data_IF_147312775161
#
_entry.id   IF_147312775161
#
_cell.length_a   1.000
_cell.length_b   1.000
_cell.length_c   1.000
_cell.angle_alpha   90.00
_cell.angle_beta   90.00
_cell.angle_gamma   90.00
#
_symmetry.space_group_name_H-M   'P 1'
#
loop_
_entity.id
_entity.type
_entity.pdbx_description
1 polymer ?
#
# COMPACT_ATOMS: atom_id res chain seq x y z
N UNK A 1 -19.05 20.01 -1.69
CA UNK A 1 -19.02 18.28 -1.23
C UNK A 1 -18.67 17.14 -2.61
N UNK A 2 -19.17 17.63 -3.58
CA UNK A 2 -18.89 17.22 -5.19
C UNK A 2 -17.27 17.00 -5.44
N UNK A 3 -16.89 18.08 -4.94
CA UNK A 3 -15.00 18.24 -4.64
C UNK A 3 -14.54 17.10 -4.37
N UNK A 4 -14.78 16.20 -3.07
CA UNK A 4 -14.24 15.92 -2.43
C UNK A 4 -14.38 14.27 -2.45
N UNK A 5 -15.55 13.99 -3.58
CA UNK A 5 -15.63 12.92 -4.29
C UNK A 5 -14.79 12.16 -5.18
N UNK A 6 -13.53 11.26 -5.00
CA UNK A 6 -12.95 10.70 -6.02
C UNK A 6 -13.53 9.55 -6.60
N UNK A 7 -13.06 9.54 -8.09
CA UNK A 7 -13.24 8.60 -9.12
C UNK A 7 -12.44 7.07 -8.74
N UNK A 8 -12.52 6.03 -8.95
CA UNK A 8 -11.91 5.04 -8.40
C UNK A 8 -10.30 4.77 -9.02
N UNK A 9 -10.24 5.82 -10.21
CA UNK A 9 -9.24 5.65 -10.96
C UNK A 9 -7.69 6.96 -10.53
N UNK A 10 -8.70 7.60 -9.21
CA UNK A 10 -7.61 8.76 -9.00
C UNK A 10 -7.37 8.38 -7.41
N UNK A 11 -7.49 7.46 -6.98
CA UNK A 11 -7.89 6.65 -5.22
C UNK A 11 -6.70 6.30 -5.57
N UNK A 12 -6.67 5.16 -6.44
CA UNK A 12 -5.31 4.28 -6.87
C UNK A 12 -3.86 4.85 -6.32
N UNK A 13 -2.87 3.91 -6.06
CA UNK A 13 -1.47 4.54 -6.05
C UNK A 13 -1.20 4.05 -7.28
N UNK A 14 -0.12 5.57 -7.79
CA UNK A 14 -0.26 5.40 -9.45
C UNK A 14 0.82 4.11 -9.78
N UNK A 15 1.87 3.61 -8.56
CA UNK A 15 2.77 2.72 -9.20
C UNK A 15 1.99 1.33 -9.19
N UNK A 16 0.85 1.19 -8.38
CA UNK A 16 -0.08 -0.26 -8.41
C UNK A 16 -1.12 0.15 -9.56
N UNK A 17 -1.58 1.56 -10.43
CA UNK A 17 -2.78 1.35 -11.45
C UNK A 17 -1.83 1.20 -12.38
N UNK A 18 -0.33 1.00 -12.56
CA UNK A 18 0.42 0.41 -13.61
C UNK A 18 0.80 -0.63 -14.17
N UNK A 19 0.51 -1.52 -12.90
CA UNK A 19 0.65 -3.31 -13.19
C UNK A 19 -0.23 -3.40 -13.58
N UNK A 20 0.14 -4.35 -14.41
CA UNK A 20 -0.93 -5.02 -15.35
C UNK A 20 -1.54 -6.10 -14.92
N UNK A 21 -2.85 -6.57 -14.64
CA UNK A 21 -3.32 -7.19 -13.90
C UNK A 21 -3.52 -8.44 -15.06
N UNK A 22 -3.67 -9.66 -13.94
CA UNK A 22 -3.31 -10.88 -14.25
C UNK A 22 -4.82 -11.10 -15.29
N UNK A 23 -5.08 -11.63 -16.70
CA UNK A 23 -6.10 -12.16 -17.52
C UNK A 23 -7.18 -12.58 -16.59
N UNK A 24 -6.65 -13.57 -16.68
CA UNK A 24 -7.56 -14.80 -15.59
C UNK A 24 -8.13 -14.24 -14.39
N UNK A 25 -7.40 -13.36 -13.83
CA UNK A 25 -8.13 -12.83 -12.23
C UNK A 25 -9.26 -11.23 -12.66
N UNK A 26 -9.15 -11.01 -13.88
CA UNK A 26 -9.90 -9.95 -14.22
C UNK A 26 -11.49 -11.10 -15.06
N UNK A 27 -11.29 -12.19 -15.35
CA UNK A 27 -12.62 -13.12 -15.82
C UNK A 27 -12.78 -13.24 -15.07
N UNK A 28 -12.77 -13.81 -13.52
CA UNK A 28 -13.00 -14.05 -12.25
C UNK A 28 -13.70 -12.47 -11.64
N UNK A 29 -13.02 -11.66 -12.08
CA UNK A 29 -13.84 -9.91 -10.95
C UNK A 29 -14.57 -10.06 -11.95
N UNK A 30 -15.18 -10.52 -13.64
CA UNK A 30 -16.12 -10.07 -14.03
C UNK A 30 -17.28 -10.97 -13.56
N UNK A 31 -16.87 -12.50 -14.04
CA UNK A 31 -17.76 -13.39 -13.97
C UNK A 31 -18.72 -13.10 -12.50
N UNK A 32 -18.16 -12.90 -11.27
CA UNK A 32 -18.45 -12.77 -9.71
C UNK A 32 -19.10 -11.37 -9.81
N UNK A 33 -19.03 -10.26 -10.59
CA UNK A 33 -19.34 -8.81 -10.52
C UNK A 33 -20.77 -8.97 -10.94
N UNK A 34 -20.76 -10.03 -12.72
CA UNK A 34 -21.78 -10.13 -13.36
C UNK A 34 -22.47 -10.74 -12.33
N UNK A 35 -22.54 -11.82 -11.49
CA UNK A 35 -23.10 -13.00 -10.86
C UNK A 35 -23.58 -11.92 -9.53
N UNK A 36 -23.03 -11.51 -8.82
CA UNK A 36 -23.53 -10.21 -7.51
C UNK A 36 -24.33 -9.91 -8.79
N UNK A 37 -24.18 -8.74 -9.43
CA UNK A 37 -25.33 -8.18 -10.20
C UNK A 37 -26.57 -8.85 -10.16
N UNK A 38 -27.00 -9.85 -11.26
CA UNK A 38 -27.95 -10.74 -11.24
C UNK A 38 -28.55 -11.23 -10.05
N UNK A 39 -27.90 -11.25 -8.69
CA UNK A 39 -28.70 -11.76 -7.67
C UNK A 39 -29.58 -10.75 -6.64
N UNK A 40 -29.21 -9.26 -7.04
CA UNK A 40 -29.87 -8.20 -6.55
C UNK A 40 -31.04 -8.36 -6.29
N UNK A 41 -31.46 -8.09 -5.25
CA UNK A 41 -33.01 -8.16 -5.62
C UNK A 41 -33.64 -7.54 -4.21
N UNK A 42 -34.00 -5.71 -5.07
CA UNK A 42 -34.37 -4.71 -3.76
C UNK A 42 -35.84 -5.37 -2.80
N UNK A 43 -36.46 -6.14 -3.37
CA UNK A 43 -37.54 -6.98 -2.10
C UNK A 43 -36.75 -7.52 -0.99
N UNK A 44 -35.44 -7.94 -0.88
CA UNK A 44 -34.66 -8.61 -0.29
C UNK A 44 -34.30 -7.49 1.34
N UNK A 45 -34.20 -8.52 2.17
CA UNK A 45 -33.06 -7.63 3.22
C UNK A 45 -32.14 -7.13 3.17
N UNK A 46 -31.87 -6.41 4.10
CA UNK A 46 -30.61 -6.07 4.31
C UNK A 46 -29.47 -7.25 4.24
N UNK A 47 -29.56 -7.84 5.29
CA UNK A 47 -28.73 -9.11 5.43
C UNK A 47 -28.93 -9.89 4.30
N UNK A 48 -29.58 -10.04 3.13
CA UNK A 48 -29.46 -10.82 1.91
C UNK A 48 -28.54 -10.35 1.27
N UNK A 49 -28.68 -8.74 1.14
CA UNK A 49 -27.48 -8.11 0.61
C UNK A 49 -26.03 -8.31 0.89
N UNK A 50 -25.64 -8.37 2.49
CA UNK A 50 -24.63 -8.78 3.45
C UNK A 50 -24.14 -9.50 2.68
N UNK A 51 -25.03 -10.82 2.14
CA UNK A 51 -24.17 -12.26 1.90
C UNK A 51 -23.66 -11.85 1.02
N UNK A 52 -24.20 -11.36 -0.24
CA UNK A 52 -24.19 -10.61 -1.78
C UNK A 52 -22.70 -10.56 -1.86
N UNK A 53 -22.56 -9.11 -1.16
CA UNK A 53 -20.92 -8.25 -0.96
C UNK A 53 -20.09 -9.47 -0.14
N UNK A 54 -20.72 -10.15 0.66
CA UNK A 54 -19.04 -10.95 1.19
C UNK A 54 -19.24 -12.20 0.63
N UNK A 55 -20.09 -12.58 -0.08
CA UNK A 55 -19.89 -14.02 -1.11
C UNK A 55 -18.81 -13.26 -2.43
N UNK A 56 -19.38 -12.25 -3.01
CA UNK A 56 -18.43 -11.55 -4.15
C UNK A 56 -17.00 -11.18 -3.66
N UNK A 57 -16.84 -10.49 -2.84
CA UNK A 57 -15.51 -9.99 -2.37
C UNK A 57 -14.81 -11.43 -1.79
N UNK A 58 -15.19 -12.67 -1.05
CA UNK A 58 -14.74 -13.20 -0.73
C UNK A 58 -13.73 -14.30 -2.08
N UNK A 59 -14.93 -14.43 -2.87
CA UNK A 59 -14.95 -15.52 -4.16
C UNK A 59 -14.09 -14.97 -4.90
N UNK A 60 -13.49 -13.72 -5.16
CA UNK A 60 -12.66 -12.61 -6.07
C UNK A 60 -11.17 -12.79 -5.51
N UNK A 61 -11.47 -12.16 -4.51
CA UNK A 61 -10.68 -11.61 -3.77
C UNK A 61 -9.81 -12.10 -2.63
N UNK A 62 -10.14 -12.49 -1.66
CA UNK A 62 -10.07 -12.46 0.22
C UNK A 62 -9.96 -13.87 0.45
N UNK A 63 -10.61 -14.88 -0.11
CA UNK A 63 -10.55 -16.14 0.38
C UNK A 63 -9.44 -16.94 -0.41
N UNK A 64 -8.76 -17.49 0.25
CA UNK A 64 -8.95 -18.10 1.71
C UNK A 64 -7.96 -16.98 2.70
N UNK A 65 -6.80 -16.26 2.07
CA UNK A 65 -5.88 -15.15 2.66
C UNK A 65 -6.15 -14.27 3.79
N UNK A 66 -7.90 -13.68 3.69
CA UNK A 66 -8.13 -12.76 4.63
C UNK A 66 -9.71 -13.13 4.72
N UNK A 67 -9.94 -13.09 6.15
CA UNK A 67 -10.96 -13.37 6.86
C UNK A 67 -12.50 -12.26 6.89
N UNK A 68 -13.61 -12.96 6.21
CA UNK A 68 -14.91 -11.52 6.03
C UNK A 68 -16.03 -12.07 6.21
N UNK A 69 -16.34 -11.54 7.66
CA UNK A 69 -17.95 -11.21 8.55
C UNK A 69 -17.84 -10.42 8.97
N UNK A 70 -19.10 -11.07 9.90
CA UNK A 70 -19.19 -9.88 10.91
C UNK A 70 -18.41 -10.08 11.94
N UNK A 71 -18.38 -9.01 12.93
CA UNK A 71 -17.64 -8.37 14.19
C UNK A 71 -18.44 -8.08 14.89
N UNK A 72 -18.69 -8.56 16.31
CA UNK A 72 -19.94 -8.09 16.91
C UNK A 72 -21.08 -7.30 16.66
N UNK A 73 -21.18 -6.04 16.60
CA UNK A 73 -22.31 -4.73 16.18
C UNK A 73 -22.23 -4.62 14.84
N UNK A 74 -20.56 -4.75 14.13
CA UNK A 74 -20.29 -4.27 13.00
C UNK A 74 -20.95 -5.26 11.98
N UNK A 75 -21.62 -5.09 10.83
CA UNK A 75 -22.02 -5.31 9.75
C UNK A 75 -21.09 -6.75 9.21
N UNK A 76 -20.48 -5.76 7.98
CA UNK A 76 -19.12 -6.73 7.83
C UNK A 76 -17.31 -6.05 7.68
N UNK A 77 -16.36 -6.87 8.14
CA UNK A 77 -15.38 -7.02 8.86
C UNK A 77 -14.50 -7.41 7.49
N UNK A 78 -13.12 -6.72 6.83
CA UNK A 78 -12.43 -7.49 5.98
C UNK A 78 -11.05 -7.60 7.25
N UNK A 79 -10.35 -8.64 7.67
CA UNK A 79 -9.37 -9.01 8.45
C UNK A 79 -7.77 -9.04 7.84
N UNK A 80 -6.81 -8.40 8.14
CA UNK A 80 -5.30 -8.47 7.51
C UNK A 80 -5.29 -9.54 7.55
N UNK A 81 -5.76 -10.81 8.23
CA UNK A 81 -5.57 -12.12 7.74
C UNK A 81 -6.59 -13.15 8.07
N UNK A 82 -6.30 -14.52 7.94
CA UNK A 82 -6.82 -15.21 7.72
C UNK A 82 -8.15 -15.93 8.48
N UNK A 83 -8.20 -15.31 9.62
CA UNK A 83 -8.87 -15.72 10.67
C UNK A 83 -9.38 -14.65 11.89
N UNK A 84 -10.37 -14.57 12.15
CA UNK A 84 -11.40 -13.04 13.36
C UNK A 84 -9.74 -12.84 14.44
N UNK A 85 -8.84 -13.54 14.21
CA UNK A 85 -8.48 -13.26 15.70
C UNK A 85 -7.24 -12.02 15.28
N UNK A 86 -6.79 -12.26 13.56
CA UNK A 86 -6.64 -10.63 13.35
C UNK A 86 -7.06 -9.91 13.48
N UNK A 87 -5.94 -8.69 13.08
CA UNK A 87 -6.85 -7.06 13.69
C UNK A 87 -7.68 -7.59 11.92
N UNK A 88 -8.58 -6.00 12.42
CA UNK A 88 -9.54 -5.40 11.33
C UNK A 88 -8.94 -4.42 10.45
N UNK A 89 -8.61 -4.94 8.79
CA UNK A 89 -8.11 -3.85 8.05
C UNK A 89 -9.07 -3.30 7.68
N UNK A 90 -10.71 -3.45 7.39
CA UNK A 90 -11.29 -2.96 6.63
C UNK A 90 -12.83 -2.94 7.39
N UNK A 91 -13.59 -1.53 7.77
CA UNK A 91 -14.66 -1.82 8.67
C UNK A 91 -15.66 -1.66 7.29
N UNK A 92 -17.28 -2.40 7.54
CA UNK A 92 -17.82 -2.17 5.87
C UNK A 92 -19.50 -2.24 6.57
N UNK A 93 -20.34 -1.32 6.35
CA UNK A 93 -21.71 -0.99 6.88
C UNK A 93 -22.29 -0.87 4.91
N UNK A 94 -23.06 -1.77 5.33
CA UNK A 94 -24.19 -2.27 4.11
C UNK A 94 -25.79 -2.00 4.79
N UNK A 95 -26.29 -1.11 3.78
CA UNK A 95 -27.74 -0.98 3.44
C UNK A 95 -28.62 -1.79 2.68
N UNK A 96 -29.94 -1.62 2.84
CA UNK A 96 -30.75 -2.12 2.19
C UNK A 96 -30.88 -1.57 0.79
N UNK A 97 -30.78 -1.79 -0.71
CA UNK A 97 -30.72 -1.06 -1.77
C UNK A 97 -31.74 0.33 -1.92
N UNK A 98 -33.03 -0.03 -0.92
CA UNK A 98 -34.14 0.92 -1.31
C UNK A 98 -34.05 1.89 0.21
N UNK A 99 -33.05 1.91 1.05
CA UNK A 99 -33.00 2.47 1.75
C UNK A 99 -32.38 3.75 2.15
N UNK A 100 -33.11 4.59 0.96
CA UNK A 100 -31.84 6.05 0.72
C UNK A 100 -32.18 7.11 2.10
N UNK A 101 -33.04 7.01 2.58
CA UNK A 101 -32.85 8.07 3.91
C UNK A 101 -31.80 7.75 4.67
N UNK A 102 -31.25 6.58 5.18
CA UNK A 102 -30.01 6.00 5.94
C UNK A 102 -28.83 5.72 5.31
N UNK A 103 -29.07 6.07 4.04
CA UNK A 103 -27.55 5.50 3.07
C UNK A 103 -27.05 6.70 2.84
N UNK A 104 -25.56 6.90 2.63
CA UNK A 104 -25.11 8.00 2.27
C UNK A 104 -25.28 8.58 0.78
N UNK A 105 -25.03 10.26 0.51
CA UNK A 105 -25.03 10.58 -0.81
C UNK A 105 -24.00 11.36 -1.52
N UNK A 106 -23.69 11.36 -2.30
CA UNK A 106 -22.28 12.32 -2.82
C UNK A 106 -22.42 13.62 -2.24
N UNK A 107 -23.65 14.38 -1.97
CA UNK A 107 -23.87 15.77 -1.32
C UNK A 107 -24.18 16.01 0.22
N UNK A 108 -24.24 14.41 0.75
CA UNK A 108 -24.95 14.81 2.04
C UNK A 108 -24.18 13.41 2.95
N UNK A 109 -23.12 13.41 3.86
CA UNK A 109 -22.38 12.51 3.83
C UNK A 109 -23.13 12.12 5.60
N UNK A 110 -23.36 13.03 6.33
CA UNK A 110 -24.09 12.93 7.69
C UNK A 110 -25.52 12.04 7.48
N UNK A 111 -25.71 10.86 7.25
CA UNK A 111 -26.49 9.72 7.40
C UNK A 111 -26.55 8.90 8.32
N UNK A 112 -26.92 7.79 8.82
CA UNK A 112 -27.24 7.10 9.68
C UNK A 112 -26.14 5.70 9.85
N UNK A 113 -25.76 5.60 8.00
CA UNK A 113 -24.89 4.98 7.96
C UNK A 113 -23.72 5.53 8.43
N UNK A 114 -23.18 6.46 8.00
CA UNK A 114 -22.17 7.08 8.32
C UNK A 114 -21.77 7.33 9.69
N UNK A 115 -22.83 7.79 10.44
CA UNK A 115 -22.92 7.62 12.47
C UNK A 115 -22.72 6.44 12.83
N UNK A 116 -22.77 5.52 12.17
CA UNK A 116 -22.62 3.62 12.22
C UNK A 116 -21.22 3.39 12.10
N UNK A 117 -20.72 4.04 11.04
CA UNK A 117 -19.13 3.92 10.66
C UNK A 117 -18.81 4.69 11.45
N UNK A 118 -18.91 6.15 11.50
CA UNK A 118 -17.95 6.78 13.21
C UNK A 118 -18.28 5.49 14.43
N UNK A 119 -19.00 4.94 15.01
CA UNK A 119 -19.31 4.09 16.14
C UNK A 119 -18.11 3.01 16.55
N UNK A 120 -18.68 2.38 15.46
CA UNK A 120 -17.53 1.36 14.78
C UNK A 120 -15.90 1.30 14.91
N UNK A 121 -15.91 2.50 14.02
CA UNK A 121 -14.41 3.00 14.14
C UNK A 121 -13.46 3.41 15.74
N UNK A 122 -14.65 4.38 16.20
CA UNK A 122 -13.86 4.46 17.34
C UNK A 122 -14.13 3.32 18.71
N UNK A 123 -14.82 2.33 18.35
CA UNK A 123 -14.80 1.33 19.24
C UNK A 123 -13.66 0.26 18.62
N UNK A 124 -13.26 -0.06 17.43
CA UNK A 124 -11.75 -0.89 17.29
C UNK A 124 -10.79 -0.20 17.25
N UNK A 125 -11.00 1.29 16.74
CA UNK A 125 -9.81 2.19 17.03
C UNK A 125 -9.39 2.65 18.66
N UNK A 126 -10.57 3.03 19.21
CA UNK A 126 -10.04 3.54 20.74
C UNK A 126 -10.47 2.39 21.39
N UNK A 127 -11.16 1.73 21.85
CA UNK A 127 -11.48 0.69 22.69
C UNK A 127 -10.58 -0.31 22.63
N UNK A 128 -10.94 -1.08 21.05
CA UNK A 128 -10.19 -2.40 20.86
C UNK A 128 -8.45 -1.59 20.56
N UNK A 129 -8.12 -0.75 20.53
CA UNK A 129 -6.87 -0.57 20.40
C UNK A 129 -6.35 -0.93 19.38
N UNK A 130 -7.04 -0.91 17.89
CA UNK A 130 -7.07 -1.57 16.77
C UNK A 130 -5.98 -0.43 15.74
N UNK A 131 -4.57 -0.80 15.34
CA UNK A 131 -3.94 0.71 14.31
C UNK A 131 -3.97 0.37 13.28
N UNK A 132 -4.59 -1.12 13.25
CA UNK A 132 -3.98 -1.18 11.75
C UNK A 132 -5.56 -1.37 10.53
N UNK A 133 -6.54 -0.24 10.86
CA UNK A 133 -7.51 -0.23 10.05
C UNK A 133 -7.36 0.69 9.03
N UNK A 134 -7.71 0.52 7.80
CA UNK A 134 -6.62 0.84 6.32
C UNK A 134 -7.82 1.96 5.80
N UNK A 135 -8.88 1.10 5.78
CA UNK A 135 -10.50 2.03 5.13
C UNK A 135 -11.63 1.43 6.08
N UNK A 136 -13.09 2.53 5.26
CA UNK A 136 -13.88 2.29 5.96
C UNK A 136 -14.81 2.78 4.95
N UNK A 137 -16.07 1.13 5.04
CA UNK A 137 -16.89 1.44 3.25
C UNK A 137 -18.43 1.76 3.77
N UNK A 138 -19.04 2.50 3.11
CA UNK A 138 -20.59 2.34 3.28
C UNK A 138 -21.08 2.07 1.76
N UNK A 139 -22.02 1.25 1.43
CA UNK A 139 -22.74 0.88 0.50
C UNK A 139 -23.60 -0.19 0.30
N UNK A 140 -25.19 0.32 -0.30
CA UNK A 140 -26.15 0.08 -0.23
C UNK A 140 -26.11 -1.09 -1.58
N UNK A 141 -25.13 -1.73 -1.90
CA UNK A 141 -24.75 -3.13 -3.32
C UNK A 141 -24.45 -1.66 -4.36
N UNK A 142 -24.98 -1.14 -4.63
CA UNK A 142 -24.96 -0.67 -5.71
C UNK A 142 -23.83 0.46 -5.69
N UNK A 143 -24.02 1.62 -4.83
CA UNK A 143 -23.38 3.03 -4.45
C UNK A 143 -22.33 2.22 -3.06
N UNK A 144 -21.00 2.76 -3.80
CA UNK A 144 -19.97 2.50 -2.69
C UNK A 144 -19.18 4.12 -2.92
N UNK A 145 -18.94 3.95 -1.01
CA UNK A 145 -18.11 5.17 -0.30
C UNK A 145 -17.15 4.34 0.25
N UNK A 146 -15.80 4.60 -0.15
CA UNK A 146 -14.46 4.36 0.44
C UNK A 146 -14.07 5.35 0.92
N UNK A 147 -13.75 5.63 2.43
CA UNK A 147 -12.56 6.37 3.24
C UNK A 147 -11.75 6.32 3.51
N UNK A 148 -10.52 6.44 3.39
CA UNK A 148 -8.83 6.29 3.96
C UNK A 148 -9.08 5.96 5.30
N UNK A 149 -8.83 5.38 6.49
CA UNK A 149 -8.68 5.55 7.44
C UNK A 149 -8.28 6.51 8.21
N UNK A 150 -7.40 7.35 7.27
CA UNK A 150 -6.54 8.55 7.49
C UNK A 150 -7.38 9.73 8.47
N UNK A 151 -8.01 9.76 7.29
CA UNK A 151 -9.47 10.78 6.77
C UNK A 151 -10.35 10.51 8.84
N UNK A 152 -10.84 9.27 8.88
CA UNK A 152 -11.31 9.18 10.00
C UNK A 152 -10.69 9.15 11.39
N UNK A 153 -9.01 9.09 11.42
CA UNK A 153 -8.02 9.24 12.78
C UNK A 153 -7.94 10.38 12.54
N UNK A 154 -7.75 11.70 12.06
CA UNK A 154 -7.64 12.80 11.68
C UNK A 154 -8.56 13.60 12.67
N UNK A 155 -10.06 13.60 12.38
CA UNK A 155 -11.50 14.33 12.43
C UNK A 155 -11.84 13.44 13.88
N UNK A 156 -11.51 11.91 13.63
CA UNK A 156 -12.36 11.49 14.85
C UNK A 156 -11.58 10.91 16.24
N UNK A 157 -10.55 9.91 15.39
CA UNK A 157 -9.95 9.80 16.72
C UNK A 157 -8.95 10.49 17.22
N UNK A 158 -8.43 11.53 16.63
CA UNK A 158 -7.43 12.19 17.19
C UNK A 158 -8.33 13.87 17.98
N UNK A 159 -9.75 13.95 17.98
CA UNK A 159 -10.77 14.60 18.56
C UNK A 159 -10.88 14.13 19.88
N UNK A 160 -10.14 14.87 21.15
CA UNK A 160 -9.69 14.29 22.08
C UNK A 160 -11.22 14.77 22.81
N UNK A 161 -12.30 15.98 22.56
CA UNK A 161 -13.48 16.31 23.28
C UNK A 161 -14.29 14.96 22.57
N UNK A 162 -14.39 14.49 21.15
CA UNK A 162 -15.17 13.15 20.82
C UNK A 162 -14.92 12.18 21.69
N UNK A 163 -13.76 12.04 22.02
CA UNK A 163 -13.18 10.66 22.53
C UNK A 163 -13.91 10.93 23.55
N UNK A 164 -13.39 11.62 24.42
CA UNK A 164 -14.08 11.70 25.57
C UNK A 164 -15.67 11.48 25.50
N UNK A 165 -16.20 12.34 25.02
CA UNK A 165 -17.54 11.64 24.85
C UNK A 165 -17.93 9.97 24.66
N UNK A 166 -17.41 9.90 23.41
CA UNK A 166 -17.21 8.44 23.20
C UNK A 166 -17.10 7.54 24.51
N UNK A 167 -15.95 7.68 25.10
CA UNK A 167 -15.74 6.88 26.14
C UNK A 167 -17.03 7.37 27.29
N UNK A 168 -17.02 8.30 27.68
CA UNK A 168 -18.01 8.87 28.28
C UNK A 168 -19.60 7.24 28.12
N UNK A 169 -19.93 7.58 26.85
CA UNK A 169 -20.57 6.99 26.42
C UNK A 169 -20.68 5.31 26.56
N UNK A 170 -19.43 4.75 25.99
CA UNK A 170 -19.59 3.37 26.07
C UNK A 170 -19.72 2.78 27.67
N UNK A 171 -19.10 3.96 28.67
CA UNK A 171 -19.23 3.26 30.31
C UNK A 171 -19.89 3.81 30.78
N UNK A 172 -21.60 4.46 30.20
CA UNK A 172 -22.94 4.52 29.95
C UNK A 172 -22.69 5.82 30.87
N UNK A 173 -21.53 6.58 31.02
CA UNK A 173 -21.62 7.96 32.24
C UNK A 173 -22.73 8.94 31.64
N UNK A 174 -23.02 8.80 30.49
CA UNK A 174 -24.09 9.63 30.14
C UNK A 174 -25.50 9.60 29.90
N UNK A 175 -26.45 10.13 30.06
CA UNK A 175 -27.62 10.25 30.30
C UNK A 175 -28.42 9.65 29.45
N UNK A 176 -28.48 9.41 28.06
CA UNK A 176 -28.06 8.67 26.76
C UNK A 176 -27.90 6.87 27.22
N UNK A 177 -28.07 6.19 26.74
CA UNK A 177 -26.90 4.42 26.88
C UNK A 177 -27.13 3.98 25.66
N UNK A 178 -28.48 4.38 24.59
CA UNK A 178 -28.57 3.83 23.14
C UNK A 178 -27.57 4.28 21.83
N UNK A 179 -27.49 3.53 20.94
CA UNK A 179 -26.77 4.02 19.38
C UNK A 179 -27.52 4.98 19.48
N UNK A 180 -28.90 5.32 19.09
CA UNK A 180 -29.64 6.24 18.38
C UNK A 180 -29.00 7.40 19.32
N UNK A 181 -28.85 7.53 20.46
CA UNK A 181 -28.51 8.61 21.49
C UNK A 181 -26.91 9.05 21.02
N UNK A 182 -26.16 7.77 20.58
CA UNK A 182 -24.87 8.82 20.14
C UNK A 182 -24.73 9.12 18.30
N UNK A 183 -25.98 8.72 17.50
CA UNK A 183 -26.47 9.10 16.47
C UNK A 183 -26.29 10.32 16.45
N UNK A 184 -27.58 11.14 17.02
CA UNK A 184 -28.15 11.98 17.25
C UNK A 184 -27.33 12.36 17.94
N UNK A 185 -26.53 13.32 18.92
CA UNK A 185 -26.23 13.89 20.29
C UNK A 185 -24.85 13.90 19.97
N UNK A 186 -24.24 13.02 19.76
CA UNK A 186 -22.49 12.77 19.50
C UNK A 186 -21.80 12.74 18.07
N UNK A 187 -22.32 11.72 17.54
CA UNK A 187 -22.01 11.57 15.82
C UNK A 187 -22.00 12.55 14.95
N UNK A 188 -23.56 12.92 14.67
CA UNK A 188 -24.34 13.71 13.94
C UNK A 188 -24.00 15.52 14.09
N UNK A 189 -23.35 16.09 15.05
CA UNK A 189 -23.13 17.22 15.17
C UNK A 189 -21.51 17.06 15.24
N UNK A 190 -20.99 16.34 15.06
CA UNK A 190 -19.27 16.27 15.23
C UNK A 190 -19.43 16.03 13.49
N UNK A 191 -19.75 14.96 12.73
CA UNK A 191 -19.75 15.39 11.22
C UNK A 191 -20.42 16.32 10.70
N UNK A 192 -21.31 17.51 11.06
CA UNK A 192 -21.63 18.18 10.67
C UNK A 192 -20.82 19.73 10.58
N UNK A 193 -19.46 19.54 11.31
CA UNK A 193 -18.30 20.19 11.49
C UNK A 193 -17.40 20.54 10.46
N UNK A 194 -17.41 19.17 10.01
CA UNK A 194 -16.61 18.54 9.15
C UNK A 194 -16.44 18.07 7.90
N UNK A 195 -18.52 17.94 7.50
CA UNK A 195 -19.28 17.13 6.27
C UNK A 195 -18.08 18.50 5.23
N UNK A 196 -17.32 19.24 4.95
CA UNK A 196 -16.94 19.50 3.94
C UNK A 196 -15.46 19.26 3.83
N UNK A 197 -14.80 18.26 4.36
CA UNK A 197 -13.41 17.97 5.03
C UNK A 197 -13.37 16.84 4.63
N UNK A 198 -14.46 15.80 4.49
CA UNK A 198 -14.29 14.57 4.57
C UNK A 198 -13.94 14.23 2.80
N UNK A 199 -13.03 13.64 2.22
CA UNK A 199 -12.50 13.22 0.96
C UNK A 199 -12.99 11.86 0.79
N UNK A 200 -13.39 11.40 -0.20
CA UNK A 200 -13.89 9.79 0.06
C UNK A 200 -13.67 9.35 -1.26
N UNK A 201 -13.76 7.63 -1.82
CA UNK A 201 -14.26 7.45 -2.73
C UNK A 201 -15.34 7.05 -3.43
N UNK A 202 -15.85 7.59 -4.34
CA UNK A 202 -17.26 6.92 -5.14
C UNK A 202 -17.24 6.55 -6.21
N UNK A 203 -18.58 5.14 -6.39
CA UNK A 203 -18.49 4.50 -7.37
C UNK A 203 -19.94 3.99 -7.57
N UNK A 204 -21.06 3.97 -8.69
CA UNK A 204 -21.72 3.35 -8.83
C UNK A 204 -21.49 1.86 -10.04
N UNK A 205 -21.61 0.56 -9.16
CA UNK A 205 -21.26 -1.03 -9.76
C UNK A 205 -22.23 -0.77 -11.01
N UNK A 206 -22.98 -0.01 -11.45
CA UNK A 206 -24.50 0.23 -12.44
C UNK A 206 -23.57 0.55 -13.77
N UNK A 207 -22.88 1.71 -13.33
CA UNK A 207 -21.92 2.53 -13.99
C UNK A 207 -21.04 1.38 -15.03
N UNK A 208 -21.09 0.37 -14.43
CA UNK A 208 -19.91 -0.98 -15.18
C UNK A 208 -20.93 -1.97 -16.19
N UNK A 209 -22.46 -1.87 -15.94
CA UNK A 209 -22.45 -2.62 -16.34
C UNK A 209 -22.33 -3.34 -18.21
N UNK A 210 -22.52 -2.59 -18.81
CA UNK A 210 -22.15 -1.82 -19.79
C UNK A 210 -20.98 -3.06 -20.56
N UNK A 211 -19.46 -2.81 -19.99
CA UNK A 211 -18.55 -3.36 -20.12
C UNK A 211 -18.28 -4.06 -19.37
N UNK A 212 -19.07 -4.94 -18.40
CA UNK A 212 -19.07 -6.27 -17.80
C UNK A 212 -19.63 -6.77 -18.75
N UNK A 213 -20.92 -6.62 -19.60
CA UNK A 213 -21.68 -7.83 -20.42
C UNK A 213 -20.73 -7.81 -21.93
N UNK A 214 -20.52 -6.66 -22.17
CA UNK A 214 -19.17 -6.53 -23.68
C UNK A 214 -18.18 -7.96 -23.85
N UNK A 215 -18.73 -8.42 -25.29
CA UNK A 215 -17.73 -9.14 -25.45
C UNK A 215 -16.52 -9.13 -25.89
N UNK A 216 -16.06 -7.17 -25.90
CA UNK A 216 -14.97 -6.71 -26.29
C UNK A 216 -13.96 -6.79 -25.66
N UNK A 217 -12.91 -7.37 -25.47
CA UNK A 217 -11.69 -7.81 -24.78
C UNK A 217 -10.93 -5.88 -24.60
N UNK A 218 -11.31 -5.41 -25.53
CA UNK A 218 -10.64 -3.57 -25.13
C UNK A 218 -12.04 -3.12 -23.92
N UNK A 219 -13.00 -3.52 -23.98
CA UNK A 219 -13.58 -2.60 -22.85
C UNK A 219 -12.95 -3.08 -20.90
N UNK A 220 -12.47 -3.88 -21.28
CA UNK A 220 -11.79 -4.32 -19.89
C UNK A 220 -11.14 -3.41 -18.65
N UNK A 221 -10.96 -2.33 -20.29
CA UNK A 221 -9.58 -1.43 -19.40
C UNK A 221 -10.29 -0.45 -18.60
N UNK A 222 -12.02 -0.06 -18.48
CA UNK A 222 -12.78 0.37 -17.64
C UNK A 222 -12.94 -0.31 -16.52
N UNK A 223 -12.85 -1.36 -16.39
CA UNK A 223 -13.15 -1.99 -15.06
C UNK A 223 -11.89 -2.28 -14.37
N UNK A 224 -10.50 -2.43 -14.75
CA UNK A 224 -9.35 -2.43 -14.13
C UNK A 224 -9.19 -1.20 -12.95
N UNK A 225 -9.51 -0.35 -13.19
CA UNK A 225 -9.88 0.86 -11.45
C UNK A 225 -10.50 0.14 -10.46
N UNK A 226 -12.18 -0.22 -11.36
CA UNK A 226 -12.92 -0.78 -9.89
C UNK A 226 -12.06 -1.86 -9.47
N UNK A 227 -11.50 -3.14 -10.34
CA UNK A 227 -11.31 -4.46 -10.25
C UNK A 227 -9.64 -4.14 -9.55
N UNK A 228 -9.21 -3.13 -8.83
CA UNK A 228 -7.60 -2.83 -8.15
C UNK A 228 -8.18 -1.95 -7.03
N UNK A 229 -9.36 -1.56 -7.06
CA UNK A 229 -10.19 -0.77 -6.01
C UNK A 229 -10.14 -1.13 -4.86
N UNK A 230 -10.73 -2.61 -5.23
CA UNK A 230 -11.60 -3.66 -4.61
C UNK A 230 -10.75 -5.07 -4.23
N UNK A 231 -9.20 -4.95 -4.51
CA UNK A 231 -8.42 -5.42 -4.17
C UNK A 231 -7.73 -5.32 -2.70
N UNK A 232 -6.81 -6.59 -2.29
CA UNK A 232 -6.56 -6.27 -0.98
C UNK A 232 -5.15 -5.60 -1.11
N UNK A 233 -4.26 -5.34 -2.35
CA UNK A 233 -3.29 -4.12 -1.91
C UNK A 233 -3.96 -3.01 -2.02
N UNK A 234 -5.08 -2.66 -2.58
CA UNK A 234 -5.23 -1.10 -2.15
C UNK A 234 -6.15 -1.33 -0.68
N UNK A 235 -7.36 -2.07 -0.57
CA UNK A 235 -8.06 -1.90 0.34
C UNK A 235 -7.48 -2.21 1.96
N UNK A 236 -6.03 -3.23 1.76
CA UNK A 236 -5.24 -3.69 2.94
C UNK A 236 -3.95 -2.78 3.24
N UNK A 237 -3.78 -1.96 2.02
CA UNK A 237 -2.26 -1.56 1.99
C UNK A 237 -1.22 -2.50 1.72
N UNK A 238 -1.65 -4.18 1.06
CA UNK A 238 -0.79 -4.68 0.73
C UNK A 238 0.40 -4.70 0.09
N UNK A 239 1.72 -4.71 0.01
CA UNK A 239 3.25 -4.66 -0.98
C UNK A 239 2.54 -5.08 -2.47
N UNK A 240 2.97 -4.60 -3.47
CA UNK A 240 2.72 -5.57 -4.99
C UNK A 240 3.77 -5.69 -5.29
N UNK A 241 4.34 -6.00 -6.38
CA UNK A 241 5.42 -5.80 -7.25
C UNK A 241 6.19 -4.38 -7.67
N UNK A 242 5.58 -3.55 -8.11
CA UNK A 242 5.79 -2.58 -7.85
C UNK A 242 5.87 -1.73 -6.96
N UNK A 243 6.12 -1.74 -5.38
CA UNK A 243 6.29 -1.24 -4.63
C UNK A 243 7.54 -0.39 -4.33
N UNK A 244 7.73 0.54 -4.79
CA UNK A 244 9.31 1.33 -4.62
C UNK A 244 9.88 1.03 -3.49
N UNK A 245 9.35 0.17 -1.84
CA UNK A 245 9.83 0.53 -0.97
C UNK A 245 10.60 -1.35 -0.57
N UNK A 246 10.30 -1.85 -1.91
CA UNK A 246 10.38 -3.30 -1.79
C UNK A 246 12.02 -4.05 -2.31
N UNK A 247 12.76 -4.34 -1.66
CA UNK A 247 14.18 -4.59 -2.00
C UNK A 247 14.10 -5.19 -3.35
N UNK A 248 14.62 -5.30 -4.28
CA UNK A 248 14.88 -6.39 -5.54
C UNK A 248 15.89 -7.40 -4.78
N UNK A 249 15.65 -8.26 -4.44
CA UNK A 249 16.64 -9.18 -3.78
C UNK A 249 17.22 -9.60 -4.97
N UNK A 250 17.11 -10.12 -6.25
CA UNK A 250 18.27 -10.34 -6.99
C UNK A 250 19.29 -9.50 -7.23
N UNK A 251 18.63 -7.99 -7.72
CA UNK A 251 19.17 -7.11 -7.88
C UNK A 251 20.18 -6.91 -6.57
N UNK A 252 20.10 -7.02 -5.27
CA UNK A 252 20.92 -6.63 -4.42
C UNK A 252 21.69 -7.85 -3.77
N UNK A 253 21.86 -9.32 -4.10
CA UNK A 253 22.37 -10.32 -4.54
C UNK A 253 23.32 -9.98 -5.27
N UNK A 254 22.74 -9.41 -6.33
CA UNK A 254 24.09 -9.35 -8.04
C UNK A 254 24.91 -8.12 -6.94
N UNK A 255 24.79 -7.10 -6.70
CA UNK A 255 25.22 -5.55 -6.13
C UNK A 255 26.92 -6.47 -5.06
N UNK A 256 25.77 -7.18 -3.99
CA UNK A 256 27.33 -7.64 -3.48
C UNK A 256 27.69 -8.72 -3.85
N UNK A 257 27.98 -9.27 -4.99
CA UNK A 257 28.80 -10.37 -5.90
C UNK A 257 29.73 -9.56 -6.17
N UNK A 258 29.09 -8.30 -7.49
CA UNK A 258 30.32 -7.60 -7.44
C UNK A 258 31.13 -6.64 -7.16
N UNK A 259 30.68 -6.15 -5.48
CA UNK A 259 31.22 -5.44 -4.76
C UNK A 259 32.41 -6.66 -3.95
N UNK A 260 32.22 -7.64 -3.42
CA UNK A 260 32.68 -9.07 -3.40
C UNK A 260 32.28 -8.86 -1.79
N UNK A 261 31.23 -9.18 -1.78
CA UNK A 261 30.56 -9.42 -0.11
C UNK A 261 29.46 -10.13 -0.33
N UNK A 262 28.73 -11.12 1.03
CA UNK A 262 28.36 -11.79 0.97
C UNK A 262 26.97 -11.59 1.95
N UNK A 263 25.86 -11.97 1.78
CA UNK A 263 25.04 -11.81 3.09
C UNK A 263 25.06 -13.36 3.86
N UNK A 264 25.39 -13.44 5.20
CA UNK A 264 25.14 -14.72 6.09
C UNK A 264 24.14 -14.77 7.34
N UNK A 265 23.87 -15.50 7.65
CA UNK A 265 22.73 -15.49 8.98
C UNK A 265 23.43 -15.99 9.72
N UNK A 266 23.28 -15.12 11.11
CA UNK A 266 24.27 -15.43 12.45
C UNK A 266 23.00 -15.48 13.24
N UNK A 267 21.98 -16.46 13.68
CA UNK A 267 20.98 -16.22 14.19
C UNK A 267 19.95 -15.67 13.50
N UNK A 268 19.24 -14.63 14.30
CA UNK A 268 18.26 -13.72 13.73
C UNK A 268 18.45 -12.33 12.89
N UNK A 269 20.02 -12.19 12.93
CA UNK A 269 21.10 -10.88 12.18
C UNK A 269 21.20 -11.25 11.15
N UNK A 270 21.02 -10.73 9.66
CA UNK A 270 21.89 -10.60 8.74
C UNK A 270 22.69 -10.15 9.19
N UNK A 271 24.15 -10.58 8.17
CA UNK A 271 25.62 -9.87 8.54
C UNK A 271 26.11 -10.00 7.28
N UNK A 272 26.11 -9.00 6.59
CA UNK A 272 27.30 -8.58 4.98
C UNK A 272 28.72 -8.44 6.00
N UNK A 273 29.59 -9.31 4.66
CA UNK A 273 30.68 -9.79 4.70
C UNK A 273 31.36 -10.10 3.40
N UNK A 274 33.13 -9.57 3.71
CA UNK A 274 33.87 -10.33 3.04
C UNK A 274 33.51 -12.03 3.38
N UNK A 275 34.00 -12.40 1.77
CA UNK A 275 33.89 -14.00 1.79
C UNK A 275 35.61 -14.45 2.51
N UNK A 276 35.41 -15.28 3.14
CA UNK A 276 36.62 -16.15 3.56
C UNK A 276 37.53 -16.46 2.52
N UNK A 277 38.43 -16.45 3.09
CA UNK A 277 39.86 -16.69 1.89
C UNK A 277 39.98 -18.08 1.52
N UNK A 278 40.18 -17.95 -0.37
CA UNK A 278 39.88 -19.26 -0.45
C UNK A 278 38.28 -19.31 -1.49
N UNK A 279 37.79 -18.40 -0.80
CA UNK A 279 36.08 -18.39 -1.79
C UNK A 279 36.08 -16.52 -2.48
N UNK A 280 36.83 -16.32 -2.10
CA UNK A 280 36.99 -14.47 -2.42
C UNK A 280 36.22 -14.49 -4.21
N UNK A 281 36.05 -13.57 -4.80
CA UNK A 281 35.45 -13.52 -6.03
C UNK A 281 36.94 -12.18 -6.88
N UNK A 282 38.04 -12.85 -7.23
CA UNK A 282 39.17 -12.17 -7.42
C UNK A 282 39.30 -10.60 -8.19
N UNK A 283 38.19 -10.93 -9.26
CA UNK A 283 37.83 -9.82 -9.82
C UNK A 283 36.67 -8.52 -9.34
N UNK A 284 36.24 -8.86 -8.33
CA UNK A 284 35.54 -7.88 -7.26
C UNK A 284 35.75 -6.77 -7.35
N UNK A 285 35.06 -5.84 -6.89
CA UNK A 285 35.50 -4.11 -6.60
C UNK A 285 36.34 -3.92 -5.31
N UNK A 286 35.90 -4.77 -4.30
CA UNK A 286 37.16 -4.67 -3.17
C UNK A 286 38.30 -5.62 -3.42
N UNK A 287 38.37 -6.73 -3.86
CA UNK A 287 39.89 -7.46 -3.96
C UNK A 287 40.70 -6.55 -5.32
N UNK A 288 39.96 -5.69 -6.34
CA UNK A 288 40.92 -5.16 -7.22
C UNK A 288 41.39 -4.23 -6.59
N UNK A 289 40.30 -3.14 -6.07
CA UNK A 289 40.86 -2.03 -4.55
C UNK A 289 42.23 -2.10 -4.03
N UNK A 290 41.93 -3.40 -3.11
CA UNK A 290 42.98 -3.94 -2.10
C UNK A 290 44.48 -4.14 -2.89
N UNK A 291 44.42 -4.70 -4.15
CA UNK A 291 45.53 -5.32 -4.51
C UNK A 291 45.94 -3.69 -5.13
N UNK A 292 45.43 -2.92 -5.62
CA UNK A 292 45.66 -1.83 -6.17
C UNK A 292 46.45 -1.01 -4.88
N UNK A 293 45.90 -0.74 -3.90
CA UNK A 293 46.31 0.00 -2.83
C UNK A 293 47.44 -0.72 -1.96
N UNK A 294 47.82 -1.86 -2.25
CA UNK A 294 48.87 -2.88 -1.66
C UNK A 294 50.20 -2.67 -2.46
N UNK A 295 49.77 -3.16 -4.21
CA UNK A 295 50.98 -2.77 -4.82
C UNK A 295 51.59 -1.31 -4.92
N UNK A 296 50.74 -0.57 -4.77
CA UNK A 296 51.40 1.09 -4.93
C UNK A 296 51.64 1.63 -3.21
N UNK A 297 51.75 1.00 -2.70
CA UNK A 297 52.14 1.06 -0.78
C UNK A 297 51.18 2.52 -0.64
N UNK A 298 49.88 2.62 -0.89
CA UNK A 298 48.76 3.83 -0.50
C UNK A 298 48.20 3.89 1.11
N UNK A 299 48.67 2.44 1.69
CA UNK A 299 47.95 2.63 3.18
C UNK A 299 49.38 3.59 3.94
N UNK A 300 50.56 3.92 3.81
CA UNK A 300 51.49 4.31 4.25
C UNK A 300 51.17 5.91 4.38
N UNK A 301 50.29 6.39 3.08
CA UNK A 301 50.53 7.74 2.65
C UNK A 301 49.15 7.82 3.03
N UNK A 302 48.65 7.34 4.15
CA UNK A 302 47.31 7.59 4.24
C UNK A 302 47.95 8.31 5.95
N UNK A 303 47.03 10.09 6.17
CA UNK A 303 47.58 10.58 7.14
C UNK A 303 47.41 9.77 8.82
N UNK A 304 46.48 9.11 8.79
CA UNK A 304 45.70 8.50 10.18
C UNK A 304 45.08 6.97 9.78
N UNK A 305 46.48 5.76 9.33
CA UNK A 305 45.82 4.66 8.54
C UNK A 305 45.70 3.72 9.90
N UNK A 306 45.18 4.17 11.28
CA UNK A 306 45.04 3.25 12.25
C UNK A 306 43.46 3.61 12.79
N UNK A 307 42.44 4.31 11.69
CA UNK A 307 41.64 4.48 11.66
C UNK A 307 40.84 3.61 11.05
N UNK A 308 41.59 2.91 10.25
CA UNK A 308 41.38 1.47 9.40
C UNK A 308 41.50 0.50 9.44
N UNK A 309 41.83 0.21 10.98
CA UNK A 309 41.88 -0.99 11.72
C UNK A 309 43.43 -1.31 12.29
N UNK A 310 44.10 -2.53 13.29
CA UNK A 310 44.54 -2.74 14.06
C UNK A 310 45.77 -2.92 13.38
N UNK A 311 45.77 -3.77 11.69
CA UNK A 311 46.46 -4.75 11.41
C UNK A 311 46.29 -4.02 10.05
N UNK A 312 47.85 -4.15 9.45
CA UNK A 312 47.86 -4.01 7.67
C UNK A 312 46.74 -4.42 7.16
N UNK A 313 46.01 -5.52 7.06
CA UNK A 313 45.31 -6.20 6.17
C UNK A 313 43.55 -5.88 6.76
N UNK A 314 43.81 -5.91 7.87
CA UNK A 314 41.96 -4.90 8.12
C UNK A 314 42.05 -3.51 7.35
N UNK A 315 43.21 -2.98 7.62
CA UNK A 315 43.47 -1.39 6.99
C UNK A 315 43.58 -1.28 5.35
N UNK A 316 44.05 -2.37 4.80
CA UNK A 316 43.49 -2.88 3.06
C UNK A 316 41.94 -2.79 3.31
N UNK A 317 41.85 -3.62 3.70
CA UNK A 317 40.34 -4.04 3.30
C UNK A 317 38.98 -2.99 3.84
N UNK A 318 39.39 -2.08 5.16
CA UNK A 318 38.43 -1.08 5.39
C UNK A 318 38.26 0.01 4.32
N UNK A 319 39.48 0.24 3.49
CA UNK A 319 40.19 1.64 2.59
C UNK A 319 38.87 1.01 1.21
N UNK A 320 39.74 -0.67 1.39
CA UNK A 320 39.02 -1.00 0.15
C UNK A 320 37.83 -1.29 0.21
N UNK A 321 36.45 -1.43 1.31
CA UNK A 321 35.57 -1.60 1.05
C UNK A 321 35.44 -0.22 1.11
N UNK A 322 35.37 1.13 1.58
CA UNK A 322 35.01 1.83 1.76
C UNK A 322 35.06 2.94 0.80
N UNK A 323 36.19 2.88 -0.49
CA UNK A 323 36.42 2.96 -2.08
C UNK A 323 34.85 2.22 -2.34
N UNK A 324 35.02 1.02 -2.89
CA UNK A 324 34.01 0.14 -3.18
C UNK A 324 32.40 0.94 -3.56
N UNK A 325 32.14 0.88 -1.91
CA UNK A 325 31.11 1.18 -1.39
C UNK A 325 30.77 2.78 -1.83
N UNK A 326 31.85 3.81 -1.81
CA UNK A 326 31.27 5.01 -2.35
C UNK A 326 31.34 5.47 -3.72
N UNK A 327 32.24 4.79 -4.83
CA UNK A 327 31.85 4.68 -5.87
C UNK A 327 30.57 3.78 -6.37
N UNK A 328 30.07 2.88 -5.73
CA UNK A 328 29.20 1.91 -6.31
C UNK A 328 28.18 2.95 -5.92
N UNK A 329 27.86 3.57 -4.51
CA UNK A 329 26.84 4.34 -4.54
C UNK A 329 26.85 5.45 -5.05
N UNK A 330 27.79 6.59 -5.86
CA UNK A 330 27.93 7.55 -6.84
C UNK A 330 27.18 6.78 -8.37
N UNK A 331 27.91 5.93 -8.59
CA UNK A 331 26.59 5.11 -9.90
C UNK A 331 25.55 4.78 -9.63
N UNK A 332 24.96 4.22 -8.44
CA UNK A 332 23.78 4.37 -8.49
C UNK A 332 23.11 5.15 -8.31
N UNK A 333 23.63 6.52 -7.66
CA UNK A 333 23.34 7.41 -7.88
C UNK A 333 22.84 8.59 -8.94
N UNK A 334 23.91 8.21 -9.91
CA UNK A 334 23.87 8.89 -11.36
C UNK A 334 22.88 7.87 -12.17
N UNK A 335 22.89 6.35 -11.93
CA UNK A 335 21.56 5.60 -12.52
C UNK A 335 20.58 6.13 -12.23
N UNK A 336 19.93 6.35 -10.78
CA UNK A 336 18.86 6.86 -10.25
C UNK A 336 18.45 8.51 -10.87
N UNK A 337 19.32 9.37 -10.98
CA UNK A 337 19.20 10.33 -11.70
C UNK A 337 18.86 10.34 -13.48
N UNK A 338 19.32 9.54 -13.74
CA UNK A 338 19.30 8.93 -15.65
C UNK A 338 17.74 8.34 -15.60
N UNK A 339 17.15 7.48 -14.82
CA UNK A 339 15.76 7.44 -15.12
C UNK A 339 14.88 8.43 -14.38
N UNK A 340 15.39 9.09 -13.83
CA UNK A 340 14.46 10.56 -13.50
C UNK A 340 14.40 10.97 -15.03
N UNK A 341 15.61 11.46 -15.24
CA UNK A 341 15.44 12.88 -16.36
C UNK A 341 14.42 12.15 -17.92
N UNK A 342 14.81 10.53 -17.87
CA UNK A 342 14.35 10.15 -18.87
C UNK A 342 12.67 10.11 -18.58
N UNK A 343 12.63 9.55 -17.24
CA UNK A 343 10.87 10.09 -17.10
C UNK A 343 10.30 11.44 -17.20
N UNK A 344 10.88 12.33 -16.66
CA UNK A 344 10.59 13.84 -16.77
C UNK A 344 10.53 14.60 -17.87
N UNK A 345 10.92 13.95 -19.21
CA UNK A 345 11.46 13.65 -20.40
C UNK A 345 10.78 12.81 -21.72
N UNK A 346 9.28 12.59 -21.11
CA UNK A 346 8.61 11.82 -21.70
C UNK A 346 9.20 10.29 -22.39
N UNK A 347 10.08 9.76 -21.68
CA UNK A 347 11.07 8.33 -22.09
C UNK A 347 11.96 8.31 -23.20
N UNK A 348 12.42 10.13 -23.40
CA UNK A 348 13.23 10.30 -24.25
C UNK A 348 14.63 9.87 -23.65
N UNK A 349 14.96 8.59 -24.83
CA UNK A 349 16.39 8.48 -24.65
C UNK A 349 17.97 8.59 -24.87
N UNK A 350 17.34 10.18 -25.61
CA UNK A 350 18.77 11.14 -25.27
C UNK A 350 19.61 11.20 -24.41
N UNK A 351 18.65 11.32 -23.23
CA UNK A 351 18.74 11.30 -21.19
C UNK A 351 19.90 9.97 -21.28
N UNK A 352 19.85 9.02 -21.90
CA UNK A 352 20.27 8.18 -21.35
C UNK A 352 21.83 8.39 -21.35
N UNK A 353 23.01 8.54 -20.16
CA UNK A 353 23.83 8.99 -20.05
C UNK A 353 25.02 8.19 -19.51
N UNK A 354 24.96 7.13 -18.74
CA UNK A 354 25.59 6.07 -18.11
C UNK A 354 25.04 4.44 -19.34
N UNK A 355 25.41 4.61 -20.92
CA UNK A 355 25.57 3.24 -21.45
C UNK A 355 26.51 3.02 -22.27
N UNK A 356 26.85 1.56 -22.40
CA UNK A 356 28.35 1.21 -22.87
C UNK A 356 28.40 2.31 -24.31
N UNK A 357 27.51 2.89 -25.25
CA UNK A 357 27.64 3.43 -26.11
C UNK A 357 28.53 4.93 -26.21
N UNK A 358 28.21 5.46 -24.58
CA UNK A 358 28.59 6.88 -24.60
C UNK A 358 29.98 6.53 -23.06
N UNK A 359 29.85 5.69 -22.62
CA UNK A 359 30.71 5.33 -21.57
C UNK A 359 32.08 4.83 -22.40
N UNK A 360 32.27 4.27 -23.61
CA UNK A 360 33.06 4.10 -23.83
C UNK A 360 33.82 5.10 -25.01
N UNK A 361 33.21 6.30 -25.54
CA UNK A 361 33.49 7.21 -25.71
C UNK A 361 34.33 8.23 -25.06
N UNK A 362 33.89 8.30 -23.73
CA UNK A 362 34.96 8.87 -22.96
C UNK A 362 36.28 8.11 -22.50
N UNK A 363 36.14 7.51 -22.07
CA UNK A 363 37.10 6.43 -21.87
C UNK A 363 38.54 6.09 -23.08
N UNK A 364 37.83 6.29 -24.24
CA UNK A 364 38.81 6.51 -25.61
C UNK A 364 39.15 7.79 -25.56
N UNK A 365 38.79 9.22 -24.87
CA UNK A 365 39.05 10.31 -25.30
C UNK A 365 40.21 10.90 -24.08
N UNK A 366 39.91 9.99 -23.16
CA UNK A 366 40.44 10.67 -22.03
C UNK A 366 42.32 9.77 -21.86
N UNK A 367 42.49 8.75 -22.56
CA UNK A 367 43.56 7.67 -22.67
C UNK A 367 44.47 7.57 -23.73
N UNK A 368 44.41 8.61 -24.31
CA UNK A 368 45.41 9.34 -25.65
C UNK A 368 46.69 10.31 -24.94
#
# INVERSE_FOLDING_TARGET
>A
MRDNALQPRKSLNKAFLKVKPIREEIEIFKSNLIKLLDQINEAESEEFHKNLISDFLKNTYYSPNHFINTKGRNDLVIHNGKDAKSSVGVILEAKKPTNKSEMLKVDNLNTKAFQELVLYFLRDRVAGKNLEIRYIVATNIYEWFIFDANIFEQYFAQNKALVKQFTDFEERRLTGKTTNFFYKQIAEPEIAKIHNKLEFTYFDIRDYEGFLRNTEAQDDRELIALFKLLSPEHLLKLPFANDSNSLDKTFYSELLYIIGLTETNEGSKKLIGRKAEGERNIASLIENSINQLDSLDKISRLENPSQFGDTYQERLFNVGLELAITWTNRILFLKLLEAQLIKYHKDDTNFLFLNLTKVNRVIASNFV
#
